data_IF_624781958246
#
_entry.id   IF_624781958246
#
_cell.length_a   1.000
_cell.length_b   1.000
_cell.length_c   1.000
_cell.angle_alpha   90.00
_cell.angle_beta   90.00
_cell.angle_gamma   90.00
#
_symmetry.space_group_name_H-M   'P 1'
#
loop_
_entity.id
_entity.type
_entity.pdbx_description
1 polymer ?
#
# COMPACT_ATOMS: atom_id res chain seq x y z
N UNK A 1 -21.52 -40.01 -9.55
CA UNK A 1 -21.49 -39.81 -10.87
C UNK A 1 -20.22 -38.69 -10.36
N UNK A 2 -19.02 -39.25 -11.17
CA UNK A 2 -17.74 -39.17 -11.71
C UNK A 2 -17.95 -37.53 -12.80
N UNK A 3 -17.17 -36.74 -11.93
CA UNK A 3 -17.19 -35.46 -12.65
C UNK A 3 -16.16 -35.46 -13.56
N UNK A 4 -16.21 -35.81 -15.03
CA UNK A 4 -15.03 -35.91 -15.95
C UNK A 4 -14.27 -34.65 -15.86
N UNK A 5 -12.87 -34.78 -15.25
CA UNK A 5 -11.89 -33.73 -15.76
C UNK A 5 -11.92 -33.35 -16.74
N UNK A 6 -11.87 -32.10 -17.65
CA UNK A 6 -12.45 -31.18 -18.93
C UNK A 6 -10.61 -31.42 -19.15
N UNK A 7 -10.00 -31.82 -19.97
CA UNK A 7 -8.20 -32.05 -20.42
C UNK A 7 -8.36 -30.40 -20.62
N UNK A 8 -7.77 -29.52 -20.50
CA UNK A 8 -7.63 -28.40 -21.06
C UNK A 8 -7.56 -28.14 -22.73
N UNK A 9 -8.17 -28.35 -23.46
CA UNK A 9 -8.19 -28.43 -25.05
C UNK A 9 -6.66 -27.37 -25.33
N UNK A 10 -5.73 -27.13 -24.92
CA UNK A 10 -4.87 -26.24 -24.86
C UNK A 10 -3.77 -26.80 -26.36
N UNK A 11 -3.25 -28.28 -26.82
CA UNK A 11 -2.89 -28.59 -27.31
C UNK A 11 -3.38 -29.00 -28.83
N UNK A 12 -3.33 -27.96 -29.42
CA UNK A 12 -4.33 -28.16 -31.25
C UNK A 12 -2.31 -28.52 -32.03
N UNK A 13 -1.89 -29.67 -31.95
CA UNK A 13 -1.18 -29.99 -32.78
C UNK A 13 0.67 -30.15 -32.75
N UNK A 14 0.67 -30.26 -30.96
CA UNK A 14 2.29 -30.16 -30.49
C UNK A 14 3.31 -28.97 -30.91
N UNK A 15 2.74 -27.94 -31.53
CA UNK A 15 2.88 -26.35 -31.52
C UNK A 15 3.47 -26.30 -29.74
N UNK A 16 4.46 -25.67 -30.17
CA UNK A 16 4.71 -24.42 -28.57
C UNK A 16 3.46 -23.63 -28.68
N UNK A 17 2.89 -23.11 -27.18
CA UNK A 17 1.98 -22.67 -26.96
C UNK A 17 2.67 -20.88 -27.07
N UNK A 18 1.87 -20.05 -27.86
CA UNK A 18 2.15 -18.75 -28.30
C UNK A 18 1.69 -17.57 -27.16
N UNK A 19 0.37 -18.37 -27.07
CA UNK A 19 -0.07 -16.62 -26.14
C UNK A 19 -0.30 -17.33 -24.32
N UNK A 20 0.13 -15.99 -23.75
CA UNK A 20 0.36 -15.27 -22.59
C UNK A 20 -0.80 -16.29 -21.90
N UNK A 21 -1.80 -16.28 -22.77
CA UNK A 21 -3.70 -16.68 -21.94
C UNK A 21 -3.30 -18.63 -21.71
N UNK A 22 -2.95 -19.17 -22.69
CA UNK A 22 -2.48 -20.50 -22.46
C UNK A 22 -1.68 -20.88 -22.06
N UNK A 23 -0.46 -20.40 -21.50
CA UNK A 23 0.77 -20.23 -20.96
C UNK A 23 -0.19 -20.48 -19.61
N UNK A 24 -0.56 -19.65 -19.28
CA UNK A 24 -1.18 -19.22 -17.60
C UNK A 24 -1.95 -20.66 -17.57
N UNK A 25 -2.76 -20.64 -18.89
CA UNK A 25 -4.25 -22.04 -18.38
C UNK A 25 -3.06 -23.18 -17.73
N UNK A 26 -2.16 -23.51 -18.60
CA UNK A 26 -1.53 -24.93 -18.38
C UNK A 26 -1.13 -24.79 -16.90
N UNK A 27 -0.93 -23.80 -16.08
CA UNK A 27 -0.34 -23.95 -14.81
C UNK A 27 -1.51 -23.42 -13.79
N UNK A 28 -2.56 -23.35 -14.44
CA UNK A 28 -3.68 -22.88 -13.82
C UNK A 28 -4.38 -23.80 -12.66
N UNK A 29 -3.69 -25.23 -12.95
CA UNK A 29 -4.27 -25.99 -12.01
C UNK A 29 -3.30 -26.45 -11.11
N UNK A 30 -2.06 -26.07 -11.12
CA UNK A 30 -1.29 -26.31 -10.09
C UNK A 30 -0.84 -25.17 -9.18
N UNK A 31 -1.32 -24.13 -9.71
CA UNK A 31 -1.10 -22.73 -8.64
C UNK A 31 -2.01 -21.82 -8.10
N UNK A 32 -1.80 -21.10 -7.37
CA UNK A 32 -2.73 -20.45 -6.86
C UNK A 32 -3.48 -19.17 -7.97
N UNK A 33 -4.77 -18.72 -7.93
CA UNK A 33 -5.56 -17.53 -8.74
C UNK A 33 -4.81 -16.69 -8.33
N UNK A 34 -4.80 -16.07 -9.11
CA UNK A 34 -3.83 -14.64 -9.49
C UNK A 34 -4.16 -13.62 -8.37
N UNK A 35 -5.31 -13.36 -7.61
CA UNK A 35 -5.88 -12.56 -7.06
C UNK A 35 -5.93 -13.11 -5.34
N UNK A 36 -5.28 -14.41 -4.99
CA UNK A 36 -5.00 -15.22 -3.69
C UNK A 36 -4.48 -14.08 -2.97
N UNK A 37 -4.27 -13.81 -1.74
CA UNK A 37 -3.37 -13.26 -1.26
C UNK A 37 -2.07 -13.68 -1.16
N UNK A 38 -2.24 -14.43 -1.24
CA UNK A 38 -0.13 -14.83 -1.27
C UNK A 38 0.33 -14.83 -2.77
N UNK A 39 -0.68 -14.66 -4.01
CA UNK A 39 -0.35 -14.10 -4.94
C UNK A 39 -0.38 -12.57 -5.12
N UNK A 40 -0.77 -11.92 -4.18
CA UNK A 40 -0.95 -10.09 -3.87
C UNK A 40 0.56 -10.08 -3.02
N UNK A 41 0.44 -10.64 -2.03
CA UNK A 41 1.71 -10.56 -1.15
C UNK A 41 3.15 -10.29 -1.64
N UNK A 42 3.22 -11.65 -2.77
CA UNK A 42 4.58 -12.09 -3.61
C UNK A 42 4.85 -10.64 -4.27
N UNK A 43 3.52 -10.32 -5.01
CA UNK A 43 3.20 -9.54 -6.38
C UNK A 43 3.75 -8.46 -5.94
N UNK A 44 3.26 -8.05 -4.80
CA UNK A 44 3.81 -6.55 -3.31
C UNK A 44 5.39 -6.43 -3.58
N UNK A 45 5.64 -8.19 -2.51
CA UNK A 45 7.35 -7.93 -2.48
C UNK A 45 7.94 -7.71 -3.46
N UNK A 46 7.90 -8.30 -4.78
CA UNK A 46 8.40 -8.35 -5.81
C UNK A 46 9.13 -6.76 -6.47
N UNK A 47 7.42 -6.21 -6.19
CA UNK A 47 7.36 -4.63 -6.85
C UNK A 47 7.74 -3.44 -6.31
N UNK A 48 8.57 -4.06 -4.31
CA UNK A 48 8.89 -3.20 -3.56
C UNK A 48 10.58 -3.14 -3.58
N UNK A 49 10.97 -4.73 -4.13
CA UNK A 49 12.67 -4.42 -4.33
C UNK A 49 12.72 -4.14 -5.48
N UNK A 50 11.99 -4.15 -6.68
CA UNK A 50 12.25 -3.90 -7.76
C UNK A 50 12.22 -1.98 -8.11
N UNK A 51 11.61 -1.58 -6.73
CA UNK A 51 11.48 0.03 -6.40
C UNK A 51 10.52 0.20 -8.05
N UNK A 52 9.38 -0.44 -8.06
CA UNK A 52 8.37 -0.18 -9.49
C UNK A 52 7.38 1.30 -8.59
N UNK A 53 8.00 1.87 -9.46
CA UNK A 53 7.34 3.27 -9.48
C UNK A 53 5.99 3.16 -10.16
N UNK A 54 5.07 3.22 -8.83
CA UNK A 54 3.45 3.22 -9.09
C UNK A 54 2.71 4.65 -9.89
N UNK A 55 3.46 5.84 -10.04
CA UNK A 55 3.57 6.87 -10.79
C UNK A 55 3.38 5.98 -12.68
N UNK A 56 4.76 6.13 -12.83
CA UNK A 56 5.44 5.75 -13.82
C UNK A 56 4.88 4.57 -14.00
N UNK A 57 4.65 3.84 -13.91
CA UNK A 57 3.87 2.10 -13.96
C UNK A 57 5.30 1.31 -14.71
N UNK A 58 6.53 2.32 -14.32
CA UNK A 58 7.82 1.49 -15.24
C UNK A 58 8.24 0.68 -14.43
N UNK A 59 9.07 -0.28 -14.74
CA UNK A 59 10.20 -1.39 -14.29
C UNK A 59 11.49 -1.09 -14.61
N UNK A 60 12.42 -1.78 -13.56
CA UNK A 60 13.89 -0.95 -14.18
C UNK A 60 13.89 -1.66 -15.54
N UNK A 61 14.87 -0.93 -16.21
CA UNK A 61 15.60 -1.61 -17.61
C UNK A 61 16.22 -3.13 -17.25
N UNK A 62 16.37 -3.79 -18.33
CA UNK A 62 16.81 -5.60 -18.46
C UNK A 62 18.15 -5.28 -18.09
N UNK A 63 18.84 -6.45 -17.68
CA UNK A 63 20.55 -6.18 -17.19
C UNK A 63 21.17 -5.72 -18.31
N UNK A 64 22.29 -4.99 -18.76
CA UNK A 64 23.79 -4.82 -19.56
C UNK A 64 24.29 -5.93 -19.61
N UNK A 65 24.89 -6.00 -20.97
CA UNK A 65 25.78 -6.83 -21.33
C UNK A 65 27.03 -7.38 -20.14
N UNK A 66 27.27 -6.15 -19.63
CA UNK A 66 28.06 -6.04 -18.65
C UNK A 66 27.92 -6.84 -17.22
N UNK A 67 26.31 -6.54 -16.71
CA UNK A 67 25.54 -7.56 -15.67
C UNK A 67 25.64 -8.69 -16.18
N UNK A 68 25.33 -9.18 -17.25
CA UNK A 68 25.28 -10.71 -17.37
C UNK A 68 26.61 -11.21 -17.80
N UNK A 69 27.43 -10.45 -17.90
CA UNK A 69 28.81 -11.32 -17.73
C UNK A 69 29.78 -11.78 -16.20
N UNK A 70 28.96 -10.33 -15.27
CA UNK A 70 29.33 -10.52 -13.82
C UNK A 70 28.35 -11.14 -13.21
N UNK A 71 27.58 -12.08 -13.58
CA UNK A 71 26.74 -12.74 -12.54
C UNK A 71 27.17 -14.21 -12.76
N UNK A 72 27.33 -14.30 -11.49
CA UNK A 72 27.93 -16.05 -11.20
C UNK A 72 27.05 -16.88 -11.25
N UNK A 73 27.07 -18.57 -11.52
CA UNK A 73 26.01 -19.68 -12.02
C UNK A 73 25.86 -20.21 -11.24
N UNK A 74 25.62 -19.79 -10.08
CA UNK A 74 24.94 -20.54 -8.52
C UNK A 74 23.65 -21.74 -9.10
N UNK A 75 23.71 -22.82 -9.00
CA UNK A 75 22.71 -23.54 -8.96
C UNK A 75 21.70 -23.08 -7.81
N UNK A 76 20.14 -23.28 -7.83
CA UNK A 76 18.88 -22.99 -7.24
C UNK A 76 19.10 -23.21 -5.73
N UNK A 77 19.90 -24.53 -5.93
CA UNK A 77 20.31 -25.68 -5.00
C UNK A 77 21.10 -24.66 -3.74
N UNK A 78 22.20 -24.39 -4.36
CA UNK A 78 23.28 -23.29 -3.86
C UNK A 78 22.90 -22.19 -2.96
N UNK A 79 22.02 -21.18 -3.80
CA UNK A 79 21.37 -19.79 -3.43
C UNK A 79 20.28 -20.04 -2.12
N UNK A 80 19.68 -21.56 -2.35
CA UNK A 80 18.25 -21.79 -1.18
C UNK A 80 18.88 -22.14 -0.04
N UNK A 81 20.19 -23.19 0.50
CA UNK A 81 21.19 -23.34 0.83
C UNK A 81 21.55 -22.74 2.19
N UNK A 82 22.34 -21.23 1.51
CA UNK A 82 22.79 -20.65 1.81
C UNK A 82 22.23 -19.55 2.55
N UNK A 83 21.70 -19.80 4.19
CA UNK A 83 21.02 -19.10 5.01
C UNK A 83 21.95 -18.09 5.99
N UNK A 84 23.42 -17.63 5.48
CA UNK A 84 23.72 -17.26 6.00
C UNK A 84 23.97 -15.96 6.18
N UNK A 85 23.25 -14.98 5.51
CA UNK A 85 22.12 -13.70 5.92
C UNK A 85 21.32 -13.59 6.56
N UNK A 86 20.97 -15.13 7.31
CA UNK A 86 19.61 -14.79 7.66
C UNK A 86 19.67 -15.41 9.11
N UNK A 87 21.06 -14.85 9.90
CA UNK A 87 20.65 -15.19 11.47
C UNK A 87 19.62 -14.49 12.46
N UNK A 88 19.05 -15.08 13.19
CA UNK A 88 18.40 -14.57 14.21
C UNK A 88 19.32 -13.90 15.55
N UNK A 89 19.33 -12.62 15.28
CA UNK A 89 20.32 -11.81 15.40
C UNK A 89 19.36 -10.69 15.97
N UNK A 90 18.29 -10.04 15.24
CA UNK A 90 16.98 -9.08 15.35
C UNK A 90 15.68 -9.38 16.07
N UNK A 91 15.93 -8.52 17.38
CA UNK A 91 14.98 -8.99 17.75
C UNK A 91 13.67 -8.61 17.36
N UNK A 92 12.49 -9.64 17.51
CA UNK A 92 11.52 -9.75 17.44
C UNK A 92 10.13 -7.80 17.90
N UNK A 93 11.05 -7.17 18.13
CA UNK A 93 9.92 -5.91 18.29
C UNK A 93 10.28 -4.69 17.16
N UNK A 94 10.66 -4.96 16.04
CA UNK A 94 11.08 -3.68 15.25
C UNK A 94 9.48 -4.07 13.87
N UNK A 95 9.19 -2.43 13.97
CA UNK A 95 8.21 -2.07 13.04
C UNK A 95 7.98 -2.78 11.90
N UNK A 96 6.77 -2.63 10.87
CA UNK A 96 6.84 -3.54 9.70
C UNK A 96 7.29 -2.97 8.94
N UNK A 97 7.64 -1.45 9.10
CA UNK A 97 8.46 -0.78 7.92
C UNK A 97 9.86 -1.25 8.14
N UNK A 98 10.43 -1.33 9.12
CA UNK A 98 12.00 -1.83 9.47
C UNK A 98 11.93 -3.15 9.02
N UNK A 99 11.08 -3.95 9.52
CA UNK A 99 11.43 -5.11 8.96
C UNK A 99 11.16 -5.40 7.08
N UNK A 100 10.71 -4.28 6.36
CA UNK A 100 11.09 -4.18 5.07
C UNK A 100 12.27 -3.44 4.74
N UNK A 101 12.66 -2.41 5.58
CA UNK A 101 14.13 -1.73 5.16
C UNK A 101 15.23 -2.99 5.44
N UNK A 102 15.09 -3.52 6.27
CA UNK A 102 16.10 -4.41 6.49
C UNK A 102 15.46 -6.47 5.43
N UNK A 103 14.79 -6.02 4.70
CA UNK A 103 14.83 -7.30 4.10
C UNK A 103 15.02 -6.57 2.59
N UNK A 104 15.40 -5.43 2.52
CA UNK A 104 15.52 -5.08 1.01
C UNK A 104 17.22 -5.29 1.44
N UNK A 105 17.70 -4.81 2.52
CA UNK A 105 19.18 -4.46 2.67
C UNK A 105 19.56 -6.06 2.86
N UNK A 106 19.26 -6.87 3.67
CA UNK A 106 19.72 -8.55 3.34
C UNK A 106 19.88 -8.88 1.60
N UNK A 107 18.66 -8.50 0.89
CA UNK A 107 18.79 -8.69 -0.60
C UNK A 107 19.65 -8.10 -1.33
N UNK A 108 19.84 -6.73 -1.18
CA UNK A 108 21.01 -6.08 -1.67
C UNK A 108 22.43 -6.69 -1.24
N UNK A 109 22.68 -7.50 -0.27
CA UNK A 109 23.56 -8.08 0.55
C UNK A 109 23.68 -9.38 -0.17
N UNK A 110 22.69 -9.92 -0.58
CA UNK A 110 22.85 -11.48 -1.73
C UNK A 110 22.98 -11.14 -2.81
N UNK A 111 22.35 -10.03 -3.49
CA UNK A 111 22.54 -9.85 -4.87
C UNK A 111 23.96 -9.47 -5.32
N UNK A 112 24.68 -8.62 -4.29
CA UNK A 112 26.08 -8.35 -4.84
C UNK A 112 27.17 -9.31 -4.54
N UNK A 113 26.42 -10.76 -3.80
CA UNK A 113 27.50 -11.54 -3.50
C UNK A 113 27.59 -12.77 -4.49
N UNK A 114 26.69 -12.49 -5.78
CA UNK A 114 26.51 -13.56 -7.09
C UNK A 114 26.85 -12.46 -7.61
N UNK A 115 27.16 -11.64 -7.58
CA UNK A 115 27.69 -9.91 -9.32
C UNK A 115 27.17 -9.65 -9.62
N UNK A 116 25.71 -9.23 -9.02
CA UNK A 116 24.72 -8.54 -9.68
C UNK A 116 24.25 -7.02 -8.69
N UNK A 117 24.49 -6.27 -9.47
CA UNK A 117 24.53 -5.17 -8.41
C UNK A 117 23.38 -4.09 -8.35
N UNK A 118 22.04 -4.59 -8.98
CA UNK A 118 20.86 -4.43 -8.79
C UNK A 118 19.92 -5.35 -9.24
N UNK A 119 18.77 -5.32 -8.34
CA UNK A 119 17.55 -6.53 -9.15
C UNK A 119 16.95 -6.04 -10.01
N UNK A 120 16.94 -6.58 -11.23
CA UNK A 120 16.07 -6.59 -12.14
C UNK A 120 15.81 -7.64 -13.27
N UNK A 121 14.36 -8.13 -13.61
CA UNK A 121 14.52 -9.20 -14.43
C UNK A 121 14.75 -8.93 -16.29
N UNK A 122 15.15 -10.32 -16.74
CA UNK A 122 15.08 -10.28 -18.04
C UNK A 122 14.27 -10.11 -18.88
N UNK A 123 13.77 -9.18 -19.04
CA UNK A 123 12.20 -8.88 -20.06
C UNK A 123 12.11 -9.19 -21.08
N UNK A 124 13.29 -9.76 -21.66
CA UNK A 124 13.11 -10.46 -23.42
C UNK A 124 12.77 -11.80 -23.11
N UNK A 125 12.74 -12.14 -21.80
CA UNK A 125 12.28 -13.95 -21.79
C UNK A 125 12.76 -14.40 -23.09
N UNK A 126 13.88 -14.51 -23.77
CA UNK A 126 14.79 -15.20 -23.52
C UNK A 126 14.85 -16.18 -22.84
N UNK A 127 14.52 -17.53 -23.52
CA UNK A 127 14.06 -18.64 -23.04
C UNK A 127 15.03 -19.22 -22.10
N UNK A 128 14.74 -19.22 -20.71
CA UNK A 128 15.51 -19.77 -19.43
C UNK A 128 17.40 -19.33 -19.84
N UNK A 129 16.61 -17.50 -19.54
CA UNK A 129 18.12 -16.70 -19.41
C UNK A 129 18.63 -16.85 -17.41
N UNK A 130 19.70 -17.49 -17.79
CA UNK A 130 20.91 -17.07 -16.60
C UNK A 130 20.28 -16.64 -15.62
N UNK A 131 20.16 -14.97 -15.78
CA UNK A 131 19.69 -14.07 -15.04
C UNK A 131 18.35 -14.15 -14.40
N UNK A 132 17.30 -14.60 -15.17
CA UNK A 132 15.87 -14.53 -14.65
C UNK A 132 16.05 -16.19 -13.78
N UNK A 133 17.16 -16.70 -14.17
CA UNK A 133 16.93 -18.34 -12.89
C UNK A 133 17.83 -17.74 -11.20
N UNK A 134 18.77 -17.08 -11.82
CA UNK A 134 19.67 -16.53 -10.53
C UNK A 134 18.71 -15.29 -9.37
N UNK A 135 17.94 -14.81 -10.56
CA UNK A 135 16.95 -13.64 -9.41
C UNK A 135 15.97 -14.18 -9.26
N UNK A 136 15.09 -15.32 -9.81
CA UNK A 136 14.40 -15.71 -9.14
C UNK A 136 14.41 -16.48 -8.11
N UNK A 137 15.96 -17.32 -8.32
CA UNK A 137 16.11 -18.16 -7.07
C UNK A 137 16.36 -17.22 -5.54
N UNK A 138 16.91 -15.60 -5.50
CA UNK A 138 17.25 -14.97 -4.66
C UNK A 138 16.24 -14.46 -4.23
N UNK A 139 15.08 -13.97 -4.91
CA UNK A 139 13.93 -13.46 -4.67
C UNK A 139 12.76 -14.29 -4.21
N UNK A 140 13.05 -15.90 -4.16
CA UNK A 140 11.99 -17.08 -3.63
C UNK A 140 12.82 -16.99 -2.22
N UNK A 141 14.18 -17.37 -2.40
CA UNK A 141 15.28 -17.39 -1.07
C UNK A 141 14.30 -15.95 0.09
N UNK A 142 14.42 -14.70 -0.24
CA UNK A 142 14.10 -14.02 0.55
C UNK A 142 12.83 -13.91 1.10
N UNK A 143 11.78 -14.12 0.51
CA UNK A 143 10.26 -14.08 0.35
C UNK A 143 10.02 -15.14 1.43
N UNK A 144 10.82 -16.74 1.39
CA UNK A 144 10.51 -17.27 2.38
C UNK A 144 10.76 -16.51 4.00
N UNK A 145 11.94 -16.42 4.00
CA UNK A 145 12.39 -15.77 4.84
C UNK A 145 11.66 -14.42 5.40
N UNK A 146 11.40 -13.40 4.82
CA UNK A 146 10.10 -12.49 4.86
C UNK A 146 9.07 -13.23 5.52
N UNK A 147 8.19 -14.18 5.26
CA UNK A 147 7.25 -15.22 5.25
C UNK A 147 7.49 -15.44 6.92
N UNK A 148 8.60 -16.53 6.50
CA UNK A 148 9.38 -17.01 8.28
C UNK A 148 9.05 -15.98 9.21
N UNK A 149 9.71 -14.46 9.41
CA UNK A 149 9.41 -13.24 9.79
C UNK A 149 8.50 -12.50 10.03
N UNK A 150 7.12 -13.33 9.77
CA UNK A 150 5.80 -12.51 9.69
C UNK A 150 5.58 -11.27 9.21
N UNK A 151 6.49 -10.89 7.95
CA UNK A 151 6.11 -9.45 7.59
C UNK A 151 5.08 -9.82 6.82
N UNK A 152 4.63 -10.74 6.34
CA UNK A 152 3.07 -10.85 5.62
C UNK A 152 1.59 -11.14 6.66
N UNK A 153 2.28 -11.19 8.30
CA UNK A 153 1.34 -11.59 9.06
C UNK A 153 -0.35 -10.58 8.78
N UNK A 154 -0.37 -9.62 8.34
CA UNK A 154 -1.90 -9.01 7.93
C UNK A 154 -1.95 -9.88 6.50
N UNK A 155 -1.56 -10.07 5.96
CA UNK A 155 -1.74 -10.94 4.68
C UNK A 155 -3.14 -12.31 4.63
N UNK A 156 -2.83 -12.61 5.23
CA UNK A 156 -3.97 -14.10 5.57
C UNK A 156 -3.42 -14.82 4.37
N UNK A 157 -1.68 -15.31 4.43
CA UNK A 157 -1.25 -16.00 4.08
C UNK A 157 -1.23 -17.33 5.25
N UNK A 158 -2.19 -18.82 4.30
CA UNK A 158 -1.70 -20.30 5.00
C UNK A 158 -0.59 -20.38 4.86
N UNK A 159 0.30 -20.39 5.91
CA UNK A 159 1.75 -21.04 5.70
C UNK A 159 1.70 -22.46 4.94
N UNK A 160 0.81 -22.88 5.59
CA UNK A 160 1.06 -24.48 4.88
C UNK A 160 1.04 -25.13 3.63
N UNK A 161 0.11 -23.81 2.49
CA UNK A 161 -0.29 -24.05 1.50
C UNK A 161 0.90 -23.75 0.13
N UNK A 162 1.89 -22.71 0.65
CA UNK A 162 2.86 -22.50 -0.30
C UNK A 162 4.37 -23.49 0.13
N UNK A 163 4.30 -24.06 -0.86
CA UNK A 163 5.60 -24.87 -0.99
C UNK A 163 6.79 -23.62 -1.77
N UNK A 164 8.20 -24.27 -2.00
CA UNK A 164 9.02 -23.44 -2.96
C UNK A 164 8.49 -23.56 -4.29
N UNK A 165 8.76 -24.90 -5.21
CA UNK A 165 7.75 -24.92 -6.36
C UNK A 165 6.35 -24.12 -7.07
N UNK A 166 5.76 -23.74 -5.77
CA UNK A 166 4.92 -22.97 -5.94
C UNK A 166 4.82 -21.69 -6.44
N UNK A 167 6.17 -21.00 -5.20
CA UNK A 167 6.17 -19.75 -5.18
C UNK A 167 6.76 -19.13 -6.60
N UNK A 168 7.87 -20.19 -7.07
CA UNK A 168 8.56 -20.42 -8.15
C UNK A 168 7.67 -20.22 -9.53
N UNK A 169 7.13 -21.26 -9.87
CA UNK A 169 5.52 -20.67 -10.46
C UNK A 169 4.61 -19.48 -10.36
N UNK A 170 4.83 -19.26 -9.30
CA UNK A 170 4.25 -17.86 -8.96
C UNK A 170 5.00 -16.92 -9.62
N UNK A 171 6.26 -16.83 -9.31
CA UNK A 171 7.01 -16.10 -9.79
C UNK A 171 7.00 -15.59 -11.28
N UNK A 172 7.04 -17.00 -11.79
CA UNK A 172 7.84 -17.25 -13.15
C UNK A 172 6.30 -16.73 -13.73
N UNK A 173 4.79 -16.97 -13.60
CA UNK A 173 4.05 -16.25 -14.11
C UNK A 173 3.73 -14.71 -14.14
N UNK A 174 4.04 -14.71 -12.74
CA UNK A 174 3.97 -13.16 -12.98
C UNK A 174 5.19 -12.55 -13.79
N UNK A 175 6.62 -12.68 -13.94
CA UNK A 175 7.76 -12.15 -15.16
C UNK A 175 7.32 -12.42 -16.64
N UNK A 176 6.58 -13.50 -17.07
CA UNK A 176 6.02 -13.35 -17.88
C UNK A 176 4.65 -12.78 -18.40
N UNK A 177 3.87 -12.46 -17.27
CA UNK A 177 2.70 -11.40 -16.93
C UNK A 177 3.39 -9.97 -17.48
N UNK A 178 4.56 -9.55 -17.01
CA UNK A 178 4.62 -8.39 -17.17
C UNK A 178 5.72 -8.20 -18.26
N UNK A 179 6.91 -9.18 -18.74
CA UNK A 179 7.54 -8.64 -19.94
C UNK A 179 6.58 -8.75 -21.28
N UNK A 180 4.96 -9.52 -21.35
CA UNK A 180 4.31 -9.67 -21.85
C UNK A 180 3.64 -7.86 -21.93
N UNK A 181 3.39 -7.28 -20.94
CA UNK A 181 2.96 -6.37 -20.92
C UNK A 181 3.60 -5.25 -21.32
N UNK A 182 5.21 -5.42 -20.77
CA UNK A 182 6.17 -4.35 -21.23
C UNK A 182 6.73 -4.79 -23.13
N UNK A 183 6.60 -5.78 -23.61
CA UNK A 183 6.47 -5.84 -24.77
C UNK A 183 5.71 -5.77 -25.55
N UNK A 184 4.26 -5.65 -25.32
CA UNK A 184 3.03 -5.29 -26.29
C UNK A 184 3.14 -3.66 -25.70
N UNK A 185 3.56 -2.84 -25.31
CA UNK A 185 3.45 -1.24 -24.88
C UNK A 185 2.79 -1.39 -24.84
N UNK A 186 2.01 -1.76 -23.59
CA UNK A 186 0.12 -1.79 -22.49
C UNK A 186 0.42 -0.74 -21.42
N UNK A 187 2.14 -0.29 -21.70
CA UNK A 187 1.98 1.00 -20.18
C UNK A 187 2.06 2.26 -20.92
N UNK A 188 2.23 2.09 -22.44
CA UNK A 188 2.54 3.35 -23.11
C UNK A 188 1.28 4.24 -22.61
N UNK A 189 1.28 5.41 -22.16
CA UNK A 189 0.94 6.44 -21.70
C UNK A 189 -0.47 6.09 -22.40
N UNK A 190 -0.24 6.07 -24.30
CA UNK A 190 -1.69 6.59 -25.20
C UNK A 190 -2.64 5.13 -25.36
N UNK A 191 -1.98 3.71 -24.77
CA UNK A 191 -2.45 2.48 -24.84
C UNK A 191 -3.42 2.88 -23.77
N UNK A 192 -2.61 2.86 -22.27
CA UNK A 192 -3.33 2.86 -21.12
C UNK A 192 -4.83 4.33 -21.24
N UNK A 193 -4.60 5.45 -22.04
CA UNK A 193 -5.77 6.11 -22.02
C UNK A 193 -6.70 5.64 -22.96
N UNK A 194 -6.60 4.55 -23.61
CA UNK A 194 -7.18 4.18 -24.29
C UNK A 194 -7.96 3.10 -23.98
N UNK A 195 -7.19 2.20 -22.81
CA UNK A 195 -8.16 1.27 -21.89
C UNK A 195 -9.05 1.87 -21.47
N UNK A 196 -8.29 3.43 -20.42
CA UNK A 196 -9.53 3.95 -19.58
C UNK A 196 -10.76 4.80 -20.23
N UNK A 197 -10.63 5.38 -21.77
CA UNK A 197 -11.26 5.99 -22.12
C UNK A 197 -12.53 4.78 -22.80
N UNK A 198 -12.52 3.52 -23.14
CA UNK A 198 -12.85 2.43 -23.51
C UNK A 198 -14.02 1.87 -21.66
N UNK A 199 -13.22 2.00 -20.83
CA UNK A 199 -13.67 1.53 -19.75
C UNK A 199 -14.53 2.58 -18.86
N UNK A 200 -14.42 3.65 -19.15
CA UNK A 200 -15.60 4.72 -18.98
C UNK A 200 -16.27 4.46 -19.94
N UNK A 201 -16.45 4.42 -21.49
CA UNK A 201 -17.41 4.41 -22.69
C UNK A 201 -18.53 3.13 -21.94
N UNK A 202 -17.65 1.76 -21.81
CA UNK A 202 -18.54 0.85 -21.15
C UNK A 202 -19.62 1.17 -19.77
N UNK A 203 -19.03 1.43 -19.13
CA UNK A 203 -20.08 2.43 -17.86
C UNK A 203 -21.12 2.88 -18.22
N UNK A 204 -20.61 3.92 -19.28
CA UNK A 204 -22.05 4.48 -20.10
C UNK A 204 -22.95 3.96 -20.46
N UNK A 205 -22.23 3.38 -21.13
CA UNK A 205 -23.74 2.11 -21.71
C UNK A 205 -24.34 1.22 -21.15
N UNK A 206 -23.51 0.70 -20.07
CA UNK A 206 -24.40 0.39 -18.71
C UNK A 206 -25.08 1.09 -18.33
N UNK A 207 -25.28 2.23 -17.69
CA UNK A 207 -25.52 3.21 -17.30
C UNK A 207 -27.30 3.36 -18.36
N UNK A 208 -26.85 3.06 -19.58
CA UNK A 208 -28.03 3.39 -20.82
C UNK A 208 -28.91 2.85 -20.57
N UNK A 209 -28.67 1.22 -19.75
CA UNK A 209 -29.49 -0.03 -19.63
C UNK A 209 -30.61 0.18 -18.11
N UNK A 210 -30.24 1.26 -17.38
CA UNK A 210 -30.92 1.41 -16.01
C UNK A 210 -32.30 2.52 -15.85
N UNK A 211 -32.30 2.64 -17.08
CA UNK A 211 -33.91 3.70 -17.08
C UNK A 211 -33.31 4.93 -17.19
N UNK A 212 -34.25 5.66 -17.62
CA UNK A 212 -34.42 7.41 -17.18
C UNK A 212 -34.07 7.69 -15.88
N UNK A 213 -35.18 7.05 -14.74
CA UNK A 213 -35.29 7.24 -13.24
C UNK A 213 -33.84 7.39 -12.71
N UNK A 214 -33.23 6.29 -13.02
CA UNK A 214 -31.89 5.62 -12.12
C UNK A 214 -30.49 6.75 -12.72
N UNK A 215 -30.99 6.90 -14.08
CA UNK A 215 -30.14 7.92 -14.41
C UNK A 215 -30.27 9.59 -14.10
N UNK A 216 -30.84 9.60 -13.35
CA UNK A 216 -31.30 11.05 -12.22
C UNK A 216 -30.79 10.72 -11.27
N UNK A 217 -30.38 9.39 -10.79
CA UNK A 217 -29.90 8.89 -9.05
C UNK A 217 -28.91 9.20 -9.23
N UNK A 218 -28.14 8.72 -10.36
CA UNK A 218 -26.98 8.47 -10.31
C UNK A 218 -25.82 9.94 -10.76
N UNK A 219 -24.62 10.61 -9.44
CA UNK A 219 -24.74 11.38 -9.84
C UNK A 219 -24.27 11.22 -11.82
N UNK A 220 -23.35 12.39 -12.82
CA UNK A 220 -23.20 12.45 -13.87
C UNK A 220 -21.66 11.54 -14.09
N UNK A 221 -21.23 10.83 -15.32
CA UNK A 221 -19.97 9.98 -15.53
C UNK A 221 -19.41 11.01 -15.17
N UNK A 222 -18.45 12.22 -15.90
CA UNK A 222 -18.28 13.17 -15.44
C UNK A 222 -18.10 13.72 -14.14
N UNK A 223 -18.96 13.53 -13.31
CA UNK A 223 -18.77 13.97 -11.62
C UNK A 223 -17.81 12.85 -11.02
N UNK A 224 -17.54 12.00 -11.18
CA UNK A 224 -16.73 10.96 -10.74
C UNK A 224 -15.05 12.11 -11.36
N UNK A 225 -14.55 12.92 -10.60
CA UNK A 225 -13.52 13.62 -11.27
C UNK A 225 -11.85 13.04 -11.82
N UNK A 226 -11.75 13.34 -12.31
CA UNK A 226 -10.73 13.34 -13.35
C UNK A 226 -9.55 13.55 -12.05
N UNK A 227 -9.63 13.85 -11.15
CA UNK A 227 -8.79 13.75 -9.78
C UNK A 227 -7.78 13.00 -9.82
N UNK A 228 -7.81 11.60 -10.09
CA UNK A 228 -6.35 10.76 -9.93
C UNK A 228 -5.56 10.83 -10.87
N UNK A 229 -5.41 11.61 -11.63
CA UNK A 229 -4.38 12.11 -12.46
C UNK A 229 -3.88 13.07 -11.79
N UNK A 230 -2.53 13.30 -10.86
CA UNK A 230 -2.37 14.37 -10.06
C UNK A 230 -0.65 15.02 -11.15
N UNK A 231 -0.66 15.46 -11.99
CA UNK A 231 0.74 16.19 -12.11
C UNK A 231 1.06 17.26 -11.15
N UNK A 232 2.06 17.84 -10.40
CA UNK A 232 2.18 18.04 -9.29
C UNK A 232 2.69 19.56 -9.36
N UNK A 233 1.90 19.96 -10.35
CA UNK A 233 1.68 21.38 -10.83
C UNK A 233 0.86 22.26 -10.59
N UNK A 234 -0.39 21.25 -10.34
CA UNK A 234 -1.40 22.19 -10.01
C UNK A 234 -2.25 22.61 -8.71
N UNK A 235 -2.20 23.49 -8.39
CA UNK A 235 -2.32 24.11 -7.09
C UNK A 235 -4.18 24.38 -7.53
N UNK A 236 -4.85 23.21 -6.44
CA UNK A 236 -5.96 23.75 -7.09
C UNK A 236 -6.82 24.66 -5.85
N UNK A 237 -7.75 25.64 -6.84
CA UNK A 237 -8.15 26.70 -6.28
C UNK A 237 -9.69 25.90 -5.30
N UNK A 238 -9.70 26.07 -3.85
CA UNK A 238 -10.82 25.40 -3.07
C UNK A 238 -11.96 26.26 -3.05
N UNK A 239 -12.79 25.37 -4.16
CA UNK A 239 -14.17 25.94 -4.32
C UNK A 239 -15.02 25.22 -3.19
N UNK A 240 -15.52 26.61 -2.57
CA UNK A 240 -16.26 26.56 -1.66
C UNK A 240 -17.66 25.76 -1.69
N UNK A 241 -18.05 24.47 -1.24
CA UNK A 241 -19.36 23.70 -1.20
C UNK A 241 -20.33 24.72 -0.98
N UNK A 242 -21.33 25.07 -1.47
CA UNK A 242 -22.59 26.08 -0.95
C UNK A 242 -23.39 24.84 -0.04
N UNK A 243 -23.67 23.46 -0.61
CA UNK A 243 -24.43 22.94 0.54
C UNK A 243 -23.49 22.74 2.30
N UNK A 244 -22.22 22.87 2.52
CA UNK A 244 -21.86 22.63 3.31
C UNK A 244 -22.22 24.08 4.23
N UNK A 245 -23.19 23.99 5.42
CA UNK A 245 -23.22 25.12 6.76
C UNK A 245 -21.92 25.68 7.04
N UNK A 246 -21.47 26.66 7.14
CA UNK A 246 -20.56 27.63 7.40
C UNK A 246 -19.82 27.25 9.15
N UNK A 247 -20.56 25.99 9.70
CA UNK A 247 -20.54 25.97 11.45
C UNK A 247 -19.82 24.21 10.52
N UNK A 248 -19.92 23.55 9.54
CA UNK A 248 -19.36 21.96 9.35
C UNK A 248 -18.14 22.29 8.73
N UNK A 249 -17.70 23.38 8.01
CA UNK A 249 -16.52 23.90 7.09
C UNK A 249 -15.55 24.17 8.47
N UNK A 250 -15.92 25.15 9.28
CA UNK A 250 -15.40 25.35 10.47
C UNK A 250 -14.76 24.11 11.51
N UNK A 251 -15.93 23.25 11.46
CA UNK A 251 -15.81 21.89 11.69
C UNK A 251 -14.35 20.87 11.19
N UNK A 252 -14.92 20.70 9.71
CA UNK A 252 -13.61 20.31 9.36
C UNK A 252 -12.20 20.94 9.55
N UNK A 253 -12.04 22.23 9.38
CA UNK A 253 -11.19 22.73 9.66
C UNK A 253 -10.14 22.84 10.78
N UNK A 254 -11.12 22.39 11.88
CA UNK A 254 -10.95 22.23 13.31
C UNK A 254 -10.13 21.18 13.62
N UNK A 255 -10.91 20.12 12.86
CA UNK A 255 -10.29 18.44 12.91
C UNK A 255 -8.76 18.47 11.99
N UNK A 256 -8.64 19.20 10.87
CA UNK A 256 -7.81 19.41 9.89
C UNK A 256 -6.45 20.03 10.58
N UNK A 257 -7.04 21.19 11.09
CA UNK A 257 -5.67 21.80 12.23
C UNK A 257 -5.36 20.89 13.83
N UNK A 258 -5.84 20.17 13.82
CA UNK A 258 -6.10 19.18 15.12
C UNK A 258 -5.10 18.18 14.46
N UNK A 259 -5.75 17.53 13.17
CA UNK A 259 -4.77 16.22 13.09
C UNK A 259 -3.37 16.76 12.24
N UNK A 260 -2.96 18.08 11.96
CA UNK A 260 -1.76 18.57 11.05
C UNK A 260 -0.72 18.63 12.64
N UNK A 261 -1.44 19.38 14.01
CA UNK A 261 -0.72 19.47 14.92
C UNK A 261 0.00 18.36 15.68
N UNK A 262 -0.79 17.03 16.01
CA UNK A 262 -0.93 16.10 16.31
C UNK A 262 0.63 15.37 15.31
N UNK A 263 0.24 15.08 14.14
CA UNK A 263 1.45 14.93 13.49
C UNK A 263 2.64 15.39 13.69
N UNK A 264 2.73 17.02 13.94
CA UNK A 264 3.87 17.91 13.98
C UNK A 264 4.57 17.38 15.02
N UNK A 265 3.45 17.02 16.21
CA UNK A 265 3.41 17.04 17.68
C UNK A 265 4.32 15.57 17.87
N UNK A 266 4.79 14.81 17.31
CA UNK A 266 5.08 13.54 17.73
C UNK A 266 4.72 12.30 18.21
N UNK A 267 3.22 12.75 18.15
CA UNK A 267 2.51 11.90 19.38
C UNK A 267 1.76 10.18 18.46
N UNK A 268 1.67 9.45 19.16
CA UNK A 268 1.23 8.11 18.76
C UNK A 268 0.28 7.93 17.63
N UNK A 269 0.56 6.94 16.15
CA UNK A 269 0.37 7.22 15.29
C UNK A 269 -1.06 6.60 15.61
N UNK A 270 -1.31 5.62 16.54
CA UNK A 270 -2.70 5.15 17.02
C UNK A 270 -3.67 6.46 17.36
N UNK A 271 -3.39 7.43 17.73
CA UNK A 271 -4.19 8.38 18.20
C UNK A 271 -4.45 8.99 16.99
N UNK A 272 -3.62 9.29 16.05
CA UNK A 272 -3.85 9.91 13.94
C UNK A 272 -4.87 8.85 13.89
N UNK A 273 -4.23 7.60 13.87
CA UNK A 273 -5.30 6.40 12.65
C UNK A 273 -6.57 6.83 13.13
N UNK A 274 -6.94 6.88 14.53
CA UNK A 274 -8.18 6.89 15.22
C UNK A 274 -9.35 7.72 14.70
N UNK A 275 -9.02 9.54 15.10
CA UNK A 275 -9.18 10.43 14.35
C UNK A 275 -9.51 10.81 12.95
N UNK A 276 -8.51 10.04 12.05
CA UNK A 276 -8.44 10.16 10.19
C UNK A 276 -9.71 8.74 10.08
N UNK A 277 -9.59 7.96 10.79
CA UNK A 277 -11.00 7.10 10.71
C UNK A 277 -12.33 7.60 11.25
N UNK A 278 -12.39 8.35 11.90
CA UNK A 278 -13.45 9.00 12.82
C UNK A 278 -13.99 10.08 11.64
N UNK A 279 -12.95 10.64 11.00
CA UNK A 279 -13.51 12.02 9.71
C UNK A 279 -14.13 11.15 8.47
N UNK A 280 -13.47 9.98 8.60
CA UNK A 280 -13.99 9.28 7.44
C UNK A 280 -15.48 8.49 7.91
N UNK A 281 -15.82 8.06 9.13
CA UNK A 281 -17.08 8.01 9.61
C UNK A 281 -18.15 9.06 9.33
N UNK A 282 -17.72 10.14 9.77
CA UNK A 282 -18.24 11.59 9.78
C UNK A 282 -18.63 11.56 7.94
N UNK A 283 -17.62 11.27 7.38
CA UNK A 283 -18.03 12.00 5.86
C UNK A 283 -18.93 11.09 4.72
N UNK A 284 -18.78 9.32 5.31
CA UNK A 284 -19.54 8.18 4.68
C UNK A 284 -20.88 8.83 5.33
N UNK A 285 -21.62 8.91 6.50
CA UNK A 285 -22.43 8.56 7.04
C UNK A 285 -23.36 9.48 6.64
N UNK A 286 -23.23 10.57 5.74
CA UNK A 286 -24.22 11.61 5.33
C UNK A 286 -25.40 10.79 4.35
N UNK A 287 -25.68 9.54 4.21
CA UNK A 287 -26.67 8.90 3.41
C UNK A 287 -27.64 8.39 3.98
N UNK A 288 -28.27 8.52 5.45
CA UNK A 288 -28.53 7.80 7.02
C UNK A 288 -29.05 8.78 7.23
N UNK A 289 -29.62 9.73 7.39
CA UNK A 289 -30.78 10.37 8.33
C UNK A 289 -32.17 9.94 8.65
N UNK A 290 -32.22 9.39 10.34
CA UNK A 290 -32.72 10.66 11.40
C UNK A 290 -32.27 9.63 12.85
N UNK A 291 -31.82 8.76 12.82
CA UNK A 291 -30.91 7.88 14.45
C UNK A 291 -29.78 8.50 14.52
N UNK A 292 -28.91 8.40 13.41
CA UNK A 292 -27.53 7.76 13.47
C UNK A 292 -26.70 9.65 14.39
N UNK A 293 -27.41 10.72 13.71
CA UNK A 293 -27.10 11.99 14.27
C UNK A 293 -26.99 12.02 15.25
N UNK A 294 -28.49 12.00 16.09
CA UNK A 294 -28.80 11.92 17.60
C UNK A 294 -27.45 10.89 18.08
N UNK A 295 -27.32 9.23 17.67
CA UNK A 295 -25.98 8.90 18.23
C UNK A 295 -24.47 9.33 18.00
N UNK A 296 -24.46 10.21 16.96
CA UNK A 296 -23.27 10.75 16.95
C UNK A 296 -23.02 11.83 17.29
N UNK A 297 -24.27 12.73 18.02
CA UNK A 297 -23.42 13.70 18.95
C UNK A 297 -23.42 12.98 20.02
N UNK A 298 -24.03 12.02 20.65
CA UNK A 298 -23.88 11.45 21.96
C UNK A 298 -22.13 10.75 22.27
N UNK A 299 -22.27 10.22 20.99
CA UNK A 299 -20.51 9.47 21.10
C UNK A 299 -19.35 10.62 20.54
N UNK A 300 -20.09 12.10 20.18
CA UNK A 300 -18.99 13.02 19.64
C UNK A 300 -18.71 13.74 21.29
N UNK A 301 -19.39 13.58 22.26
CA UNK A 301 -19.80 14.30 23.51
C UNK A 301 -19.28 13.42 24.33
N UNK A 302 -18.93 11.86 24.41
CA UNK A 302 -18.69 10.65 24.96
C UNK A 302 -17.37 10.83 24.44
N UNK A 303 -16.78 10.80 23.45
CA UNK A 303 -15.34 10.81 22.92
C UNK A 303 -14.55 12.32 24.01
N UNK A 304 -15.13 13.19 23.88
CA UNK A 304 -14.51 14.71 24.44
C UNK A 304 -14.56 14.52 25.74
N UNK A 305 -15.79 13.54 26.39
CA UNK A 305 -15.42 13.82 28.12
C UNK A 305 -14.32 13.03 28.65
N UNK A 306 -14.18 11.89 27.35
CA UNK A 306 -12.80 10.75 27.79
C UNK A 306 -11.66 11.51 27.30
N UNK A 307 -11.76 12.56 26.37
CA UNK A 307 -10.48 13.52 26.38
C UNK A 307 -10.19 14.60 27.49
N UNK A 308 -11.02 15.00 27.68
CA UNK A 308 -10.88 15.66 28.83
C UNK A 308 -10.19 15.33 29.93
N UNK A 309 -10.57 14.03 30.55
CA UNK A 309 -10.62 13.59 31.66
C UNK A 309 -9.40 12.70 31.42
N UNK A 310 -8.98 12.32 30.09
CA UNK A 310 -7.16 11.95 29.62
C UNK A 310 -6.37 13.17 30.03
N UNK A 311 -6.48 14.41 29.22
CA UNK A 311 -6.08 15.33 29.69
C UNK A 311 -5.87 16.43 30.92
N UNK A 312 -6.85 15.74 31.72
CA UNK A 312 -6.82 16.00 33.57
C UNK A 312 -5.84 14.78 33.89
N UNK A 313 -5.78 13.58 33.32
CA UNK A 313 -5.08 12.49 34.25
C UNK A 313 -3.56 13.34 34.05
N UNK A 314 -3.25 13.76 32.79
CA UNK A 314 -1.74 13.76 32.00
C UNK A 314 -1.29 14.66 33.02
N UNK A 315 -2.36 15.87 33.17
CA UNK A 315 -1.68 16.84 34.10
C UNK A 315 -1.63 16.43 35.63
N UNK A 316 -2.40 15.90 36.07
CA UNK A 316 -2.34 15.56 37.15
C UNK A 316 -0.56 14.84 37.57
N UNK A 317 -0.47 13.78 36.83
CA UNK A 317 0.83 12.99 36.78
C UNK A 317 1.77 13.98 36.89
N UNK A 318 1.90 14.78 35.46
CA UNK A 318 2.80 15.52 35.86
C UNK A 318 3.03 16.70 36.92
N UNK A 319 2.04 17.24 37.73
CA UNK A 319 1.90 17.61 38.87
C UNK A 319 2.72 17.24 40.14
N UNK A 320 2.40 15.83 39.79
CA UNK A 320 2.68 14.46 41.45
C UNK A 320 4.19 14.29 41.09
N UNK A 321 5.01 14.18 39.80
CA UNK A 321 6.37 14.02 39.80
C UNK A 321 7.13 14.70 40.67
N UNK A 322 7.92 13.69 41.49
CA UNK A 322 8.93 14.57 42.67
C UNK A 322 10.02 15.23 41.96
N UNK A 323 9.93 16.20 42.38
CA UNK A 323 10.73 17.36 41.69
C UNK A 323 12.44 16.60 42.63
N UNK A 324 13.14 15.93 42.61
CA UNK A 324 14.49 15.08 42.96
C UNK A 324 15.47 14.33 42.13
N UNK A 325 15.48 15.15 41.08
CA UNK A 325 17.32 14.91 40.65
C UNK A 325 17.99 16.03 39.98
N UNK A 326 19.03 16.73 40.95
CA UNK A 326 19.24 17.94 40.17
C UNK A 326 20.01 17.37 38.87
N UNK A 327 20.12 18.24 38.19
CA UNK A 327 21.84 18.71 36.83
C UNK A 327 21.60 20.11 36.54
N UNK A 328 22.75 20.71 36.55
CA UNK A 328 22.98 22.13 35.93
C UNK A 328 23.35 21.40 34.40
N UNK A 329 22.16 22.73 33.70
CA UNK A 329 22.94 23.19 32.29
C UNK A 329 22.26 24.47 32.54
N UNK A 330 22.52 25.64 32.01
CA UNK A 330 21.83 27.15 31.77
C UNK A 330 21.88 26.95 29.94
N UNK A 331 20.22 27.02 29.71
CA UNK A 331 20.16 27.57 28.50
C UNK A 331 18.40 28.27 28.71
N UNK A 332 18.57 29.15 28.14
CA UNK A 332 17.57 30.26 28.60
C UNK A 332 16.22 29.66 27.76
N UNK A 333 15.25 29.64 28.67
CA UNK A 333 13.79 29.32 28.61
C UNK A 333 12.86 30.28 28.05
N UNK A 334 11.94 30.56 26.80
CA UNK A 334 11.23 31.22 26.58
C UNK A 334 9.98 31.02 27.29
N UNK A 335 9.53 32.62 27.61
CA UNK A 335 8.54 32.82 28.78
C UNK A 335 6.78 31.82 28.49
N UNK A 336 6.17 31.13 29.08
CA UNK A 336 5.14 30.24 29.49
C UNK A 336 3.98 31.41 29.70
N UNK A 337 3.70 32.44 29.50
CA UNK A 337 2.67 33.59 29.64
C UNK A 337 2.09 33.69 28.14
N UNK A 338 2.83 33.14 26.78
CA UNK A 338 1.47 33.81 26.15
C UNK A 338 0.91 32.39 25.37
N UNK A 339 0.92 31.27 26.18
CA UNK A 339 0.05 30.40 25.77
C UNK A 339 -1.04 30.27 26.63
N UNK A 340 -1.00 30.79 27.68
CA UNK A 340 -2.56 31.21 28.76
C UNK A 340 -3.30 32.07 28.23
N UNK A 341 -2.67 33.18 27.71
CA UNK A 341 -3.23 34.58 27.09
C UNK A 341 -3.77 33.74 25.58
N UNK A 342 -3.46 33.67 24.58
CA UNK A 342 -4.06 32.98 23.53
C UNK A 342 -5.64 32.23 23.73
N UNK A 343 -5.26 31.21 25.13
CA UNK A 343 -6.45 30.16 25.69
C UNK A 343 -7.80 31.21 26.20
N UNK A 344 -7.22 32.32 26.59
CA UNK A 344 -8.36 33.17 27.80
C UNK A 344 -9.20 34.16 26.28
N UNK A 345 -8.27 34.43 25.54
CA UNK A 345 -9.24 34.93 24.14
C UNK A 345 -10.08 34.17 23.46
N UNK A 346 -9.90 32.98 23.21
CA UNK A 346 -10.91 31.88 22.45
C UNK A 346 -11.66 31.43 23.58
N UNK A 347 -11.82 31.23 24.66
CA UNK A 347 -12.93 31.21 25.51
C UNK A 347 -14.29 32.59 26.03
N UNK A 348 -13.42 33.94 25.58
CA UNK A 348 -14.50 34.59 25.37
C UNK A 348 -14.79 35.04 23.98
N UNK A 349 -14.71 34.40 23.10
CA UNK A 349 -15.33 34.86 22.13
C UNK A 349 -16.19 34.00 21.31
N UNK A 350 -16.33 32.64 21.85
CA UNK A 350 -17.16 31.49 21.90
C UNK A 350 -18.58 31.40 22.63
N UNK A 351 -18.70 32.44 23.56
CA UNK A 351 -19.94 32.64 24.87
C UNK A 351 -20.20 34.15 24.72
N UNK A 352 -21.32 34.70 24.19
CA UNK A 352 -21.29 36.38 24.26
C UNK A 352 -22.87 36.12 24.63
N UNK A 353 -22.97 35.60 26.09
CA UNK A 353 -23.69 35.89 27.23
C UNK A 353 -23.70 36.03 28.66
#
# INVERSE_FOLDING_TARGET
MAHGKKTPRNWKQGAPVRSLKENNALVAASLPKANTPSCRALSGFIRNLLDYNCISKEYPAPPTPEEYAQLDNPTHEIIMEDQRLFHPGLDSSTSTEDKWAVTKALFSTDLQKYGALRFTFDWTLNKGTHWNRVMTSLLIKHWLNAKKQGLFSKSGINPSHMTESKAEGMVTRWIRGRAFDIQSGRNQPEKIRKVEKNKKKRVESSLRHLGQPALQLIPDADCCSETEWEPSEVEYEKIGLIWRSQQYEAFLHAVDWTVTVLKTSGLDLQQVDTLALFKRGISTSIHIIDWNWMLGIVLARWAFIRLESLLIKTAKLRMTAPEGLTRTATTEKPDGAEATTIMSLVIKEYNPQ
#
